data_IF_384007780321
#
_entry.id   IF_384007780321
#
_cell.length_a   1.000
_cell.length_b   1.000
_cell.length_c   1.000
_cell.angle_alpha   90.00
_cell.angle_beta   90.00
_cell.angle_gamma   90.00
#
_symmetry.space_group_name_H-M   'P 1'
#
loop_
_entity.id
_entity.type
_entity.pdbx_description
1 polymer ?
#
# COMPACT_ATOMS: atom_id res chain seq x y z
N UNK A 1 8.69 20.26 22.24
CA UNK A 1 9.82 20.31 20.56
C UNK A 1 9.45 18.89 20.48
N UNK A 2 10.03 17.58 20.45
CA UNK A 2 9.94 16.79 20.26
C UNK A 2 8.50 16.02 20.41
N UNK A 3 7.65 16.43 21.48
CA UNK A 3 6.30 15.67 21.41
C UNK A 3 5.22 16.46 20.29
N UNK A 4 5.72 17.64 20.49
CA UNK A 4 4.77 18.22 19.13
C UNK A 4 4.67 17.43 17.78
N UNK A 5 5.91 17.33 17.24
CA UNK A 5 6.63 16.60 16.08
C UNK A 5 5.69 15.45 16.12
N UNK A 6 5.94 14.44 17.71
CA UNK A 6 5.50 12.97 17.27
C UNK A 6 3.78 13.45 17.14
N UNK A 7 2.96 14.34 18.09
CA UNK A 7 1.95 14.69 18.36
C UNK A 7 1.33 14.89 16.94
N UNK A 8 1.84 15.73 16.07
CA UNK A 8 1.72 16.12 14.86
C UNK A 8 1.46 15.11 13.70
N UNK A 9 2.36 13.49 14.18
CA UNK A 9 2.18 12.28 13.07
C UNK A 9 1.44 11.57 14.08
N UNK A 10 1.51 10.86 14.90
CA UNK A 10 0.83 10.35 15.41
C UNK A 10 -0.40 10.62 16.26
N UNK A 11 -1.27 11.19 15.11
CA UNK A 11 -2.48 11.90 15.36
C UNK A 11 -3.71 10.69 15.93
N UNK A 12 -4.72 11.35 16.70
CA UNK A 12 -5.76 10.03 17.58
C UNK A 12 -6.68 9.32 16.00
N UNK A 13 -6.49 9.56 14.68
CA UNK A 13 -7.09 9.17 13.39
C UNK A 13 -5.57 7.98 13.21
N UNK A 14 -4.67 8.47 12.55
CA UNK A 14 -3.38 7.54 13.24
C UNK A 14 -3.48 6.15 13.90
N UNK A 15 -3.88 6.42 14.95
CA UNK A 15 -3.65 5.34 16.18
C UNK A 15 -5.05 4.62 15.68
N UNK A 16 -6.35 5.47 15.60
CA UNK A 16 -7.80 4.20 15.14
C UNK A 16 -7.22 3.63 14.33
N UNK A 17 -6.59 4.24 13.18
CA UNK A 17 -5.92 3.49 11.73
C UNK A 17 -5.09 2.28 12.30
N UNK A 18 -4.47 2.54 13.21
CA UNK A 18 -3.08 1.06 13.36
C UNK A 18 -4.26 0.04 13.77
N UNK A 19 -4.95 0.41 15.11
CA UNK A 19 -5.43 -0.23 16.26
C UNK A 19 -6.72 -1.47 15.09
N UNK A 20 -7.63 -0.92 14.14
CA UNK A 20 -8.43 -1.49 13.68
C UNK A 20 -8.01 -2.00 12.06
N UNK A 21 -7.14 -2.70 12.15
CA UNK A 21 -6.85 -3.00 10.21
C UNK A 21 -8.14 -3.84 9.91
N UNK A 22 -8.50 -4.03 8.96
CA UNK A 22 -9.56 -4.75 8.26
C UNK A 22 -9.09 -5.62 7.33
N UNK A 23 -9.05 -6.57 6.81
CA UNK A 23 -9.12 -7.53 6.06
C UNK A 23 -7.57 -8.42 6.34
N UNK A 24 -7.67 -8.33 7.50
CA UNK A 24 -6.40 -9.18 7.90
C UNK A 24 -6.38 -10.95 8.01
N UNK A 25 -5.32 -11.30 7.15
CA UNK A 25 -5.12 -12.98 7.11
C UNK A 25 -4.86 -12.62 5.60
N UNK A 26 -5.13 -13.98 4.97
CA UNK A 26 -4.57 -14.58 3.80
C UNK A 26 -5.40 -15.09 2.72
N UNK A 27 -5.72 -14.84 1.63
CA UNK A 27 -6.80 -15.62 0.31
C UNK A 27 -6.48 -16.91 0.65
N UNK A 28 -7.17 -17.72 0.02
CA UNK A 28 -7.15 -18.96 -0.03
C UNK A 28 -6.59 -19.11 -1.61
N UNK A 29 -6.70 -18.60 -2.51
CA UNK A 29 -6.83 -18.15 -3.97
C UNK A 29 -6.39 -17.17 -4.62
N UNK A 30 -5.52 -16.90 -4.39
CA UNK A 30 -5.14 -15.18 -4.45
C UNK A 30 -4.44 -15.28 -6.23
N UNK A 31 -4.67 -14.15 -6.65
CA UNK A 31 -4.00 -13.89 -8.76
C UNK A 31 -2.79 -13.46 -8.11
N UNK A 32 -2.40 -13.14 -6.96
CA UNK A 32 -1.33 -12.73 -6.81
C UNK A 32 -0.78 -12.50 -5.15
N UNK A 33 0.78 -12.83 -4.63
CA UNK A 33 1.09 -12.20 -3.47
C UNK A 33 2.19 -11.65 -3.39
N UNK A 34 2.39 -10.34 -2.59
CA UNK A 34 3.88 -10.14 -2.67
C UNK A 34 3.90 -10.03 -1.09
N UNK A 35 5.31 -9.81 -0.54
CA UNK A 35 5.47 -8.82 0.50
C UNK A 35 6.52 -7.82 0.17
N UNK A 36 6.87 -6.96 1.34
CA UNK A 36 8.01 -5.72 0.88
C UNK A 36 7.97 -5.93 2.69
N UNK A 37 9.38 -5.48 2.98
CA UNK A 37 10.08 -5.12 4.30
C UNK A 37 10.72 -4.21 4.29
N UNK A 38 10.77 -3.90 5.63
CA UNK A 38 11.68 -2.42 5.78
C UNK A 38 12.69 -3.11 6.40
N UNK A 39 14.33 -3.05 5.75
CA UNK A 39 15.39 -3.16 6.52
C UNK A 39 15.73 -2.56 7.73
N UNK A 40 15.12 -1.46 8.26
CA UNK A 40 15.35 -0.68 8.81
C UNK A 40 15.37 -0.96 10.30
N UNK A 41 13.93 -1.27 10.35
CA UNK A 41 12.45 -1.44 11.36
C UNK A 41 12.38 -3.20 11.87
N UNK A 42 12.22 -3.82 10.63
CA UNK A 42 12.16 -4.80 10.68
C UNK A 42 10.65 -5.33 10.10
N UNK A 43 9.91 -4.16 9.82
CA UNK A 43 8.46 -4.17 9.40
C UNK A 43 8.75 -5.32 8.39
N UNK A 44 7.62 -5.97 8.40
CA UNK A 44 6.54 -6.64 6.87
C UNK A 44 5.39 -6.44 6.66
N UNK A 45 4.96 -6.20 5.26
CA UNK A 45 3.75 -6.23 4.98
C UNK A 45 3.40 -7.76 3.80
N UNK A 46 2.42 -8.56 4.25
CA UNK A 46 2.16 -9.67 2.65
C UNK A 46 0.75 -9.28 2.29
N UNK A 47 0.83 -9.37 0.77
CA UNK A 47 -0.75 -8.82 0.51
C UNK A 47 -0.91 -9.84 -0.10
N UNK A 48 -2.32 -10.60 -0.39
CA UNK A 48 -2.28 -11.40 -1.17
C UNK A 48 -4.13 -10.66 -2.17
N UNK A 49 -3.93 -10.41 -2.89
CA UNK A 49 -5.24 -9.83 -3.94
C UNK A 49 -5.38 -10.57 -5.39
N UNK A 50 -6.88 -10.40 -5.47
CA UNK A 50 -7.44 -10.60 -6.68
C UNK A 50 -7.94 -10.21 -7.47
N UNK A 51 -7.99 -10.21 -8.88
CA UNK A 51 -8.64 -9.06 -10.05
C UNK A 51 -9.93 -9.94 -10.50
N UNK A 52 -11.05 -8.87 -10.94
CA UNK A 52 -12.14 -9.50 -12.21
C UNK A 52 -12.56 -7.94 -12.01
N UNK A 53 -12.89 -8.34 -13.86
CA UNK A 53 -13.35 -6.98 -14.64
C UNK A 53 -11.89 -5.84 -14.73
N UNK A 54 -10.90 -6.22 -13.88
CA UNK A 54 -9.81 -5.35 -14.15
C UNK A 54 -9.72 -4.62 -12.99
N UNK A 55 -10.27 -5.28 -11.99
CA UNK A 55 -10.12 -4.19 -10.81
C UNK A 55 -9.78 -5.24 -9.57
N UNK A 56 -9.78 -4.79 -8.19
CA UNK A 56 -10.01 -5.67 -7.37
C UNK A 56 -10.82 -5.61 -6.84
N UNK A 57 -10.81 -7.35 -6.73
CA UNK A 57 -12.07 -7.58 -5.86
C UNK A 57 -11.50 -8.58 -5.12
N UNK A 58 -10.59 -8.62 -4.61
CA UNK A 58 -10.48 -8.96 -2.95
C UNK A 58 -8.81 -9.25 -2.85
N UNK A 59 -8.97 -8.83 -1.26
CA UNK A 59 -7.38 -8.65 -0.78
C UNK A 59 -7.66 -8.84 0.65
N UNK A 60 -6.37 -9.55 0.95
CA UNK A 60 -6.62 -9.69 2.75
C UNK A 60 -4.31 -9.65 2.97
N UNK A 61 -3.98 -9.03 4.01
CA UNK A 61 -3.08 -8.96 4.32
C UNK A 61 -2.63 -9.28 5.81
N UNK A 62 -1.19 -9.81 5.45
CA UNK A 62 -0.27 -9.94 7.26
C UNK A 62 0.32 -8.77 7.37
N UNK A 63 0.42 -7.98 8.55
CA UNK A 63 1.13 -6.75 8.90
C UNK A 63 1.28 -6.79 10.07
N UNK A 64 3.11 -6.20 10.33
CA UNK A 64 3.95 -6.41 10.79
C UNK A 64 4.46 -5.93 10.72
N UNK A 65 4.43 -4.48 11.24
CA UNK A 65 4.72 -3.15 11.26
C UNK A 65 4.01 -1.82 12.43
N UNK A 66 5.14 -1.23 12.63
CA UNK A 66 4.88 -0.08 13.68
C UNK A 66 3.81 0.69 13.37
N UNK A 67 3.34 1.14 13.96
CA UNK A 67 2.18 2.38 13.84
C UNK A 67 1.96 2.52 12.95
N UNK A 68 2.50 3.57 12.31
CA UNK A 68 2.51 4.71 10.73
C UNK A 68 2.52 3.37 10.04
N UNK A 69 3.47 2.01 10.11
CA UNK A 69 2.92 1.16 8.45
C UNK A 69 1.78 -0.26 9.12
N UNK A 70 0.71 0.32 10.05
CA UNK A 70 -0.54 -0.83 10.18
C UNK A 70 -1.10 0.52 9.84
N UNK A 71 -0.88 1.85 10.07
CA UNK A 71 -2.37 2.47 9.49
C UNK A 71 -2.36 3.01 7.98
N UNK A 72 -1.17 2.93 7.27
CA UNK A 72 -1.06 2.73 5.64
C UNK A 72 -1.59 1.30 5.36
N UNK A 73 -1.44 0.55 5.85
CA UNK A 73 -2.60 -0.54 5.51
C UNK A 73 -3.28 -1.16 5.97
N UNK A 74 -3.55 -0.26 6.69
CA UNK A 74 -5.37 -0.56 7.28
C UNK A 74 -5.84 0.85 6.52
N UNK A 75 -5.64 1.93 5.60
CA UNK A 75 -6.12 2.69 4.85
C UNK A 75 -6.40 2.12 3.16
N UNK A 76 -4.82 1.04 3.05
CA UNK A 76 -5.01 0.02 1.98
C UNK A 76 -6.18 -0.45 1.79
N UNK A 77 -6.16 -1.27 3.28
CA UNK A 77 -7.56 -2.27 3.07
C UNK A 77 -9.03 -1.83 2.82
N UNK A 78 -9.33 -0.64 3.14
CA UNK A 78 -10.48 -0.05 3.52
C UNK A 78 -10.59 0.84 1.93
N UNK A 79 -9.68 0.97 0.92
CA UNK A 79 -10.07 1.37 0.19
C UNK A 79 -9.41 0.76 -1.14
N UNK A 80 -8.59 -0.14 -1.01
CA UNK A 80 -8.38 -0.87 -2.22
C UNK A 80 -9.32 -1.91 -3.34
N UNK A 81 -10.39 -2.18 -3.07
CA UNK A 81 -11.45 -3.41 -3.04
C UNK A 81 -12.26 -2.11 -4.11
N UNK A 82 -12.30 -2.87 -5.26
CA UNK A 82 -13.21 -1.93 -6.93
C UNK A 82 -12.24 -0.81 -7.52
N UNK A 83 -10.47 -0.58 -6.91
CA UNK A 83 -9.76 0.21 -7.67
C UNK A 83 -8.63 -0.62 -8.92
N UNK A 84 -8.74 0.44 -9.94
CA UNK A 84 -8.10 -0.38 -11.36
C UNK A 84 -6.61 -0.32 -10.20
N UNK A 85 -5.81 -1.33 -11.55
CA UNK A 85 -4.39 -1.29 -10.94
C UNK A 85 -3.38 0.05 -11.23
N UNK A 86 -3.92 1.15 -12.49
CA UNK A 86 -3.24 1.95 -12.85
C UNK A 86 -3.12 2.95 -11.42
N UNK A 87 -4.63 2.78 -10.89
CA UNK A 87 -4.86 4.09 -9.91
C UNK A 87 -3.80 3.61 -8.52
N UNK A 88 -3.73 2.21 -8.21
CA UNK A 88 -2.74 1.71 -7.62
C UNK A 88 -1.24 2.43 -7.50
N UNK A 89 -1.19 2.09 -8.71
CA UNK A 89 0.39 2.23 -8.86
C UNK A 89 0.47 4.10 -8.91
N UNK A 90 -0.55 4.63 -9.58
CA UNK A 90 -0.34 6.40 -9.05
C UNK A 90 -0.41 6.76 -7.98
N UNK A 91 -1.33 5.72 -6.90
CA UNK A 91 -1.28 6.26 -5.64
C UNK A 91 0.12 6.21 -4.92
N UNK A 92 0.65 4.93 -5.68
CA UNK A 92 2.10 4.94 -4.76
C UNK A 92 3.18 6.00 -4.56
N UNK A 93 3.24 6.18 -6.39
CA UNK A 93 3.72 7.46 -6.10
C UNK A 93 3.29 8.70 -5.73
N UNK A 94 2.13 9.23 -5.72
CA UNK A 94 1.82 10.31 -4.90
C UNK A 94 2.18 10.23 -3.58
N UNK A 95 2.36 9.28 -2.62
CA UNK A 95 2.56 8.62 -1.92
C UNK A 95 3.98 8.93 -1.62
N UNK A 96 4.79 8.54 -2.45
CA UNK A 96 6.67 8.20 -2.37
C UNK A 96 6.78 10.21 -2.61
N UNK A 97 6.08 10.79 -3.59
CA UNK A 97 6.41 12.23 -3.46
C UNK A 97 6.10 12.65 -2.59
N UNK A 98 4.79 12.39 -2.13
CA UNK A 98 4.21 13.22 -0.36
C UNK A 98 5.56 13.40 0.29
N UNK A 99 5.87 11.94 0.86
CA UNK A 99 6.77 11.85 2.09
C UNK A 99 7.92 12.26 1.76
N UNK A 100 9.36 11.87 0.55
CA UNK A 100 10.34 12.34 0.05
C UNK A 100 10.63 13.50 -0.76
N UNK A 101 9.55 14.05 -1.08
CA UNK A 101 9.78 15.12 -2.06
C UNK A 101 8.58 16.24 -1.96
N UNK A 102 8.02 16.16 -0.56
CA UNK A 102 7.34 17.08 -0.19
C UNK A 102 5.83 17.63 -1.40
N UNK A 103 5.36 16.35 -2.22
CA UNK A 103 4.56 16.43 -2.82
C UNK A 103 3.28 16.72 -2.17
N UNK A 104 2.50 17.22 -2.85
CA UNK A 104 0.96 17.10 -2.56
C UNK A 104 0.35 15.84 -2.03
N UNK A 105 -0.47 16.14 -1.27
CA UNK A 105 -1.33 14.82 -0.50
C UNK A 105 -2.39 13.87 -1.79
N UNK A 106 -3.09 12.99 -1.74
CA UNK A 106 -3.66 12.31 -3.12
C UNK A 106 -5.08 12.97 -2.72
N UNK A 107 -5.58 13.38 -3.74
CA UNK A 107 -7.25 13.46 -3.63
C UNK A 107 -7.99 12.68 -4.08
N UNK A 108 -9.58 12.93 -4.31
CA UNK A 108 -10.45 12.47 -4.80
C UNK A 108 -11.11 11.14 -3.79
N UNK A 109 -10.97 9.75 -4.52
CA UNK A 109 -10.70 8.92 -3.25
C UNK A 109 -10.41 8.40 -2.44
N UNK A 110 -8.92 8.86 -2.86
CA UNK A 110 -7.56 8.75 -1.78
C UNK A 110 -7.59 9.36 -1.04
N UNK A 111 -8.36 10.37 -0.81
CA UNK A 111 -8.03 11.62 0.10
C UNK A 111 -7.89 11.44 1.53
N UNK A 112 -8.53 10.73 2.02
CA UNK A 112 -8.29 9.73 3.53
C UNK A 112 -6.64 9.78 3.62
N UNK A 113 -6.03 9.31 2.92
CA UNK A 113 -4.59 8.88 2.72
C UNK A 113 -3.50 10.29 2.96
N UNK A 114 -4.30 11.58 2.80
CA UNK A 114 -3.53 12.38 2.82
C UNK A 114 -3.31 12.80 4.70
N UNK A 115 -4.07 11.76 5.88
CA UNK A 115 -3.39 11.55 6.77
C UNK A 115 -2.15 11.44 7.37
N UNK A 116 -1.41 10.87 6.33
CA UNK A 116 0.16 10.33 6.64
C UNK A 116 0.92 11.65 6.01
N UNK A 117 0.60 12.63 5.41
CA UNK A 117 0.97 13.58 5.54
C UNK A 117 2.34 13.98 5.94
N UNK A 118 2.21 14.42 7.90
CA UNK A 118 3.01 14.83 8.67
C UNK A 118 4.24 13.63 8.87
N UNK A 119 3.99 12.26 8.01
CA UNK A 119 5.17 11.29 8.03
C UNK A 119 6.43 11.76 7.17
N UNK A 120 6.44 12.75 6.31
CA UNK A 120 7.48 13.38 5.48
C UNK A 120 8.03 13.66 6.58
N UNK A 121 8.13 14.48 7.29
CA UNK A 121 9.14 14.59 8.76
C UNK A 121 9.93 13.91 9.49
N UNK A 122 9.55 12.59 8.86
CA UNK A 122 9.97 11.22 9.86
C UNK A 122 10.87 10.20 8.64
N UNK A 123 11.72 10.87 8.48
CA UNK A 123 12.38 10.03 7.28
C UNK A 123 13.19 8.72 7.47
N UNK A 124 13.04 8.09 8.49
CA UNK A 124 13.48 6.59 9.07
C UNK A 124 12.03 5.90 9.33
N UNK A 125 10.72 6.69 9.71
CA UNK A 125 9.56 5.75 8.69
C UNK A 125 8.86 5.46 7.84
N UNK A 126 9.77 6.59 6.56
CA UNK A 126 9.24 6.63 5.32
C UNK A 126 8.88 4.66 4.47
N UNK A 127 9.69 3.94 4.39
CA UNK A 127 9.97 3.19 4.16
C UNK A 127 8.91 2.21 4.74
N UNK A 128 8.35 2.22 6.23
CA UNK A 128 7.51 1.39 7.00
C UNK A 128 6.12 1.70 6.17
N UNK A 129 5.92 3.19 6.22
CA UNK A 129 4.77 3.64 5.49
C UNK A 129 4.44 3.19 4.70
N UNK A 130 5.76 2.99 3.56
CA UNK A 130 5.54 2.88 2.21
C UNK A 130 5.04 0.87 1.71
N UNK A 131 5.10 0.26 2.85
CA UNK A 131 5.18 -0.80 2.34
C UNK A 131 4.20 -1.75 2.04
N UNK A 132 3.18 -1.23 2.19
CA UNK A 132 1.73 -1.63 1.60
C UNK A 132 1.71 -1.29 0.57
N UNK A 133 2.39 -0.06 0.15
CA UNK A 133 1.84 0.28 -1.31
C UNK A 133 3.46 -0.43 -2.28
N UNK A 134 4.17 -0.63 -1.74
CA UNK A 134 5.37 -1.20 -2.48
C UNK A 134 4.85 -2.84 -2.62
N UNK A 135 4.26 -3.57 -1.86
CA UNK A 135 3.65 -5.01 -1.94
C UNK A 135 2.64 -5.17 -2.81
N UNK A 136 1.48 -3.84 -2.67
CA UNK A 136 0.83 -3.98 -3.84
C UNK A 136 0.85 -3.70 -4.99
N UNK A 137 1.72 -2.84 -5.59
CA UNK A 137 2.45 -2.80 -7.16
C UNK A 137 3.29 -3.90 -7.44
N UNK A 138 3.92 -4.34 -6.69
CA UNK A 138 4.48 -5.61 -6.61
C UNK A 138 3.86 -7.21 -6.71
N UNK A 139 2.65 -6.91 -6.49
CA UNK A 139 1.61 -8.23 -6.64
C UNK A 139 0.84 -7.69 -8.01
N UNK A 140 0.66 -6.38 -8.50
CA UNK A 140 -0.05 -6.36 -9.57
C UNK A 140 1.25 -6.27 -10.74
N UNK A 141 2.25 -6.03 -10.25
CA UNK A 141 2.96 -6.77 -11.76
C UNK A 141 3.18 -8.09 -11.41
N UNK A 142 3.09 -8.41 -10.85
CA UNK A 142 3.41 -10.23 -11.03
C UNK A 142 1.79 -10.67 -11.71
N UNK A 143 1.19 -10.26 -11.47
CA UNK A 143 -0.12 -10.17 -12.33
C UNK A 143 0.08 -10.27 -13.67
N UNK A 144 0.55 -8.96 -14.34
CA UNK A 144 0.60 -8.53 -15.74
C UNK A 144 1.51 -9.43 -16.20
N UNK A 145 3.19 -9.59 -15.11
CA UNK A 145 4.13 -10.45 -16.26
C UNK A 145 3.30 -11.99 -16.44
N UNK A 146 2.79 -12.03 -15.48
CA UNK A 146 1.65 -13.77 -15.67
C UNK A 146 1.00 -13.79 -17.09
N UNK A 147 0.14 -12.66 -17.32
CA UNK A 147 -0.18 -12.33 -18.82
C UNK A 147 0.41 -11.66 -19.83
N UNK A 148 1.70 -11.17 -19.97
CA UNK A 148 2.47 -10.75 -21.19
C UNK A 148 2.70 -11.62 -21.33
N UNK A 149 3.21 -12.69 -21.31
CA UNK A 149 4.07 -13.91 -21.53
C UNK A 149 3.44 -14.44 -22.72
N UNK A 150 2.01 -15.09 -22.26
CA UNK A 150 0.75 -15.39 -23.28
C UNK A 150 0.76 -15.12 -24.32
N UNK A 151 0.81 -13.34 -23.73
CA UNK A 151 0.14 -12.46 -25.23
C UNK A 151 1.60 -12.48 -26.10
N UNK A 152 2.47 -12.34 -25.28
CA UNK A 152 3.50 -12.16 -26.36
C UNK A 152 4.31 -13.08 -27.20
N UNK A 153 3.73 -14.40 -26.60
CA UNK A 153 4.11 -15.95 -27.22
C UNK A 153 3.09 -16.19 -28.26
N UNK A 154 1.96 -15.56 -28.22
CA UNK A 154 0.94 -15.33 -29.22
C UNK A 154 1.21 -14.27 -30.14
N UNK A 155 1.88 -13.23 -30.08
CA UNK A 155 2.28 -12.31 -30.99
C UNK A 155 3.49 -12.52 -31.76
N UNK A 156 4.52 -13.76 -30.88
CA UNK A 156 5.35 -13.85 -31.73
C UNK A 156 5.02 -15.30 -33.06
N UNK A 157 4.14 -15.67 -32.26
CA UNK A 157 3.54 -17.00 -33.50
C UNK A 157 3.01 -16.26 -34.56
N UNK A 158 2.68 -15.09 -34.62
CA UNK A 158 2.42 -14.86 -36.22
C UNK A 158 3.17 -14.13 -37.17
#
# INVERSE_FOLDING_TARGET
MANDDFDAIYTARILELAADIPRLGRLAAPDASASARSPVCGSKVTIDLSLSGGRVADFAHDVRACALGQAAASLMARHIVGAAPEALIALRETIRRMLKENGPPPGGEWAEFAVLEPVRDLPSRHAATLLTFDAVVEALGKIEALRRPTEAAAGTDR
#
